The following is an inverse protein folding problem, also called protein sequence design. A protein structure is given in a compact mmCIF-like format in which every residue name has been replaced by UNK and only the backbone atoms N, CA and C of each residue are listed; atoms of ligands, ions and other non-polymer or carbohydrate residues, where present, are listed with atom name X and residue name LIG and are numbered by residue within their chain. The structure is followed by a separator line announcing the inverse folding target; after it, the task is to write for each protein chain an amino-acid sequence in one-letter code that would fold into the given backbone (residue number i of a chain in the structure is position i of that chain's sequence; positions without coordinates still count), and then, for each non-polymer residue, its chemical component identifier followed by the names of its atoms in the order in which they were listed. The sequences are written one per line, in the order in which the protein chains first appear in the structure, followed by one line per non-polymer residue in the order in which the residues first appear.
data_IF_442222552888
#
_entry.id   IF_442222552888
#
_cell.length_a   1.000
_cell.length_b   1.000
_cell.length_c   1.000
_cell.angle_alpha   90.00
_cell.angle_beta   90.00
_cell.angle_gamma   90.00
#
_symmetry.space_group_name_H-M   'P 1'
#
loop_
_entity.id
_entity.type
_entity.pdbx_description
1 polymer ?
#
# COMPACT_ATOMS: atom_id res chain seq x y z
N UNK A 1 18.80 44.45 9.94
CA UNK A 1 18.38 43.66 8.40
C UNK A 1 19.15 42.69 8.54
N UNK A 2 18.02 41.34 9.01
CA UNK A 2 18.87 39.99 8.58
C UNK A 2 17.82 39.42 7.53
N UNK A 3 19.03 39.02 6.31
CA UNK A 3 18.58 38.52 5.40
C UNK A 3 17.74 37.29 5.58
N UNK A 4 16.85 36.68 5.11
CA UNK A 4 16.25 35.62 4.96
C UNK A 4 17.34 34.56 4.54
N UNK A 5 16.51 33.36 4.90
CA UNK A 5 17.04 31.65 4.35
C UNK A 5 16.16 31.93 3.22
N UNK A 6 17.19 30.79 2.33
CA UNK A 6 16.50 30.25 1.23
C UNK A 6 17.14 29.00 1.84
N UNK A 7 15.77 28.14 1.71
CA UNK A 7 15.67 26.81 1.73
C UNK A 7 15.66 26.04 1.08
N UNK A 8 16.51 25.31 0.50
CA UNK A 8 16.52 24.02 -0.37
C UNK A 8 14.98 23.56 0.05
N UNK A 9 14.04 23.29 -1.28
CA UNK A 9 12.85 22.63 -0.95
C UNK A 9 13.71 21.11 -1.80
N UNK A 10 14.71 20.27 -1.31
CA UNK A 10 15.08 19.11 -1.95
C UNK A 10 14.00 17.68 -1.94
N UNK A 11 14.02 17.36 -3.10
CA UNK A 11 12.93 16.25 -3.41
C UNK A 11 12.45 15.54 -2.55
N UNK A 12 11.35 15.87 -1.16
CA UNK A 12 10.55 14.10 -1.49
C UNK A 12 9.60 13.79 -2.30
N UNK A 13 9.90 12.94 -3.44
CA UNK A 13 8.78 12.08 -4.39
C UNK A 13 7.55 11.70 -3.31
N UNK A 14 6.94 12.49 -3.47
CA UNK A 14 5.65 11.76 -2.66
C UNK A 14 5.36 10.60 -3.03
N UNK A 15 6.13 9.50 -1.68
CA UNK A 15 6.12 8.67 -1.66
C UNK A 15 3.77 7.73 -1.12
N UNK A 16 3.52 8.01 -2.33
CA UNK A 16 2.19 7.74 -2.58
C UNK A 16 1.99 5.78 -2.46
N UNK A 17 0.72 5.66 -1.74
CA UNK A 17 0.58 3.84 -2.20
C UNK A 17 0.38 3.16 -3.84
N UNK A 18 0.35 4.01 -4.40
CA UNK A 18 0.17 3.41 -5.80
C UNK A 18 1.92 3.32 -6.41
N UNK A 19 2.73 4.26 -5.97
CA UNK A 19 4.23 4.42 -6.41
C UNK A 19 4.67 3.09 -5.43
N UNK A 20 4.30 2.58 -4.25
CA UNK A 20 4.70 1.47 -2.80
C UNK A 20 4.40 0.57 -3.80
N UNK A 21 3.34 0.33 -4.72
CA UNK A 21 2.59 -0.54 -5.10
C UNK A 21 2.98 -1.25 -6.39
N UNK A 22 3.41 -0.21 -7.60
CA UNK A 22 4.19 0.20 -8.38
C UNK A 22 5.25 0.12 -9.13
N UNK A 23 5.50 -1.75 -8.61
CA UNK A 23 7.10 -1.90 -8.73
C UNK A 23 7.00 -3.06 -9.86
N UNK A 24 5.60 -3.26 -10.51
CA UNK A 24 5.26 -3.88 -11.60
C UNK A 24 4.53 -3.45 -12.51
N UNK A 25 5.15 -2.82 -13.66
CA UNK A 25 4.15 -2.70 -15.23
C UNK A 25 3.40 -1.26 -15.09
N UNK A 26 4.18 -0.22 -15.35
CA UNK A 26 3.78 0.91 -15.80
C UNK A 26 3.20 0.70 -17.39
N UNK A 27 2.56 0.46 -18.28
CA UNK A 27 2.23 0.63 -19.60
C UNK A 27 1.19 1.51 -19.92
N UNK A 28 1.39 3.06 -20.21
CA UNK A 28 0.54 3.44 -20.71
C UNK A 28 0.20 3.08 -22.14
N UNK A 29 -0.77 3.27 -23.02
CA UNK A 29 -1.58 2.75 -24.27
C UNK A 29 -0.42 2.70 -25.63
N UNK A 30 0.30 1.17 -25.65
CA UNK A 30 0.89 1.02 -27.50
C UNK A 30 -0.24 -0.03 -27.52
N UNK A 31 -1.35 0.52 -28.53
CA UNK A 31 -2.14 -0.37 -29.40
C UNK A 31 -0.81 -0.85 -30.18
N UNK A 32 -0.80 -2.44 -29.95
CA UNK A 32 -0.85 -3.24 -30.60
C UNK A 32 -0.79 -4.55 -30.48
N UNK A 33 -2.12 -5.02 -30.75
CA UNK A 33 -2.42 -6.72 -30.81
C UNK A 33 -1.29 -7.66 -30.90
N UNK A 34 -1.18 -8.70 -29.46
CA UNK A 34 -0.79 -9.76 -29.98
C UNK A 34 -1.12 -10.21 -28.58
N UNK A 35 -1.69 -11.59 -29.07
CA UNK A 35 -2.77 -12.55 -28.28
C UNK A 35 -2.35 -12.79 -26.64
N UNK A 36 -3.29 -12.77 -25.35
CA UNK A 36 -2.96 -13.04 -24.25
C UNK A 36 -3.53 -12.14 -23.04
N UNK A 37 -4.66 -13.00 -22.48
CA UNK A 37 -5.13 -12.42 -21.68
C UNK A 37 -5.83 -10.81 -21.91
N UNK A 38 -6.53 -10.16 -22.23
CA UNK A 38 -7.17 -8.80 -22.62
C UNK A 38 -7.34 -8.31 -21.15
N UNK A 39 -6.83 -7.84 -20.16
CA UNK A 39 -7.10 -7.16 -19.02
C UNK A 39 -7.39 -5.67 -19.56
N UNK A 40 -8.96 -5.96 -18.46
CA UNK A 40 -9.65 -4.68 -18.49
C UNK A 40 -8.84 -3.52 -18.34
N UNK A 41 -8.56 -2.93 -18.79
CA UNK A 41 -8.60 -1.55 -18.99
C UNK A 41 -9.50 -0.24 -18.62
N UNK A 42 -9.69 0.45 -17.34
CA UNK A 42 -10.31 1.32 -17.17
C UNK A 42 -10.24 2.43 -18.14
N UNK A 43 -11.69 3.24 -18.19
CA UNK A 43 -11.82 4.08 -18.94
C UNK A 43 -10.57 5.66 -18.53
N UNK A 44 -10.00 6.00 -19.31
CA UNK A 44 -9.03 6.99 -18.83
C UNK A 44 -9.54 8.38 -18.25
N UNK A 45 -11.21 8.84 -18.34
CA UNK A 45 -11.23 9.65 -17.19
C UNK A 45 -11.79 9.18 -15.86
N UNK A 46 -12.31 7.85 -15.86
CA UNK A 46 -12.67 7.25 -14.83
C UNK A 46 -11.27 6.80 -13.77
N UNK A 47 -10.02 6.33 -14.66
CA UNK A 47 -9.04 5.70 -13.97
C UNK A 47 -8.26 7.58 -13.22
N UNK A 48 -8.35 8.59 -14.02
CA UNK A 48 -8.04 9.98 -13.73
C UNK A 48 -8.77 10.40 -12.41
N UNK A 49 -9.70 10.23 -12.64
CA UNK A 49 -10.56 10.65 -11.50
C UNK A 49 -10.27 9.42 -9.62
N UNK A 50 -10.16 8.40 -10.35
CA UNK A 50 -10.16 7.71 -8.82
C UNK A 50 -8.40 7.96 -9.17
N UNK A 51 -7.35 8.46 -9.68
CA UNK A 51 -6.53 8.71 -9.56
C UNK A 51 -6.38 10.15 -8.20
N UNK A 52 -6.99 10.74 -8.78
CA UNK A 52 -7.08 12.29 -8.19
C UNK A 52 -7.75 12.14 -6.28
N UNK A 53 -8.88 10.92 -6.44
CA UNK A 53 -9.26 10.36 -5.09
C UNK A 53 -7.99 10.36 -4.51
N UNK A 54 -7.45 8.89 -4.55
CA UNK A 54 -5.97 8.11 -4.32
C UNK A 54 -5.52 9.66 -3.38
N UNK A 55 -4.44 10.47 -4.45
CA UNK A 55 -3.91 11.31 -4.44
C UNK A 55 -4.45 12.54 -3.15
N UNK A 56 -5.37 12.87 -3.09
CA UNK A 56 -5.78 13.23 -1.91
C UNK A 56 -6.09 12.86 -0.86
N UNK A 57 -6.28 11.59 -1.02
CA UNK A 57 -6.57 10.24 0.63
C UNK A 57 -4.81 10.54 0.62
N UNK A 58 -3.81 10.60 0.37
CA UNK A 58 -2.41 10.78 0.31
C UNK A 58 -2.25 11.78 1.13
N UNK A 59 -2.69 13.15 0.38
CA UNK A 59 -2.08 14.19 1.48
C UNK A 59 -2.89 14.27 2.54
N UNK A 60 -4.51 13.77 2.63
CA UNK A 60 -4.80 13.81 4.10
C UNK A 60 -4.29 13.11 5.20
N UNK A 61 -3.28 11.93 4.89
CA UNK A 61 -2.96 11.16 5.50
C UNK A 61 -1.44 11.50 6.10
N UNK A 62 -0.66 12.57 4.89
CA UNK A 62 0.17 13.21 5.24
C UNK A 62 -0.08 14.12 6.60
N UNK A 63 -1.17 14.69 6.21
CA UNK A 63 -1.95 15.68 7.26
C UNK A 63 -2.09 15.17 8.59
N UNK A 64 -2.40 13.82 9.08
CA UNK A 64 -2.97 13.35 9.88
C UNK A 64 -4.65 13.01 9.97
N UNK A 65 -5.02 13.53 9.26
CA UNK A 65 -6.69 13.54 8.57
C UNK A 65 -6.83 12.00 8.24
N UNK A 66 -6.84 11.12 9.11
CA UNK A 66 -7.48 9.82 8.76
C UNK A 66 -8.81 9.22 8.41
N UNK A 67 -9.18 9.83 8.53
CA UNK A 67 -10.64 9.83 8.71
C UNK A 67 -11.55 10.37 7.28
N UNK A 68 -10.74 11.42 6.80
CA UNK A 68 -10.70 12.21 5.70
C UNK A 68 -9.78 11.95 4.54
N UNK A 69 -9.05 10.67 4.65
CA UNK A 69 -8.07 10.01 4.24
C UNK A 69 -8.79 8.81 3.66
N UNK A 70 -9.73 7.87 4.46
CA UNK A 70 -10.49 6.96 4.61
C UNK A 70 -11.99 7.21 3.46
N UNK A 71 -12.47 8.31 3.72
CA UNK A 71 -13.14 8.47 2.59
C UNK A 71 -13.23 9.23 1.31
N UNK A 72 -11.96 9.04 1.01
CA UNK A 72 -11.38 9.85 -0.16
C UNK A 72 -11.23 8.47 -0.68
N UNK A 73 -10.35 7.58 -0.34
CA UNK A 73 -9.73 6.19 -0.76
C UNK A 73 -11.24 5.04 -1.16
N UNK A 74 -12.38 5.12 0.24
CA UNK A 74 -13.73 4.46 -0.21
C UNK A 74 -14.41 5.13 -1.38
N UNK A 75 -13.94 6.56 -1.71
CA UNK A 75 -14.86 7.01 -2.95
C UNK A 75 -14.32 6.08 -4.28
N UNK A 76 -12.79 5.89 -4.04
CA UNK A 76 -12.42 5.99 -5.44
C UNK A 76 -12.52 4.32 -5.71
N UNK A 77 -12.92 3.34 -4.17
CA UNK A 77 -12.99 2.14 -4.46
C UNK A 77 -14.34 1.65 -5.26
N UNK A 78 -15.42 2.25 -4.27
CA UNK A 78 -16.52 2.26 -4.96
C UNK A 78 -16.55 2.78 -6.73
N UNK A 79 -16.17 3.62 -7.22
CA UNK A 79 -16.09 3.92 -8.41
C UNK A 79 -15.80 2.74 -9.23
N UNK A 80 -15.18 1.66 -8.95
CA UNK A 80 -14.13 0.31 -9.59
C UNK A 80 -15.60 0.14 -10.16
N UNK A 81 -15.69 -0.60 -11.52
CA UNK A 81 -17.00 -1.59 -12.07
C UNK A 81 -16.62 -2.81 -11.06
N UNK A 82 -18.32 -3.43 -11.51
CA UNK A 82 -18.10 -4.81 -10.51
C UNK A 82 -17.34 -5.68 -11.69
N UNK A 83 -16.87 -6.96 -11.65
CA UNK A 83 -16.28 -6.95 -10.42
C UNK A 83 -14.86 -6.28 -10.06
N UNK A 84 -15.12 -5.90 -8.88
CA UNK A 84 -14.07 -5.10 -8.42
C UNK A 84 -12.54 -5.80 -8.48
N UNK A 85 -12.45 -7.24 -7.99
CA UNK A 85 -11.90 -7.73 -8.50
C UNK A 85 -10.88 -8.12 -9.74
N UNK A 86 -11.77 -7.54 -10.73
CA UNK A 86 -10.90 -7.68 -11.89
C UNK A 86 -10.09 -6.58 -11.98
N UNK A 87 -9.79 -5.35 -11.40
CA UNK A 87 -9.15 -4.19 -11.47
C UNK A 87 -7.99 -4.07 -10.29
N UNK A 88 -6.61 -3.69 -10.86
CA UNK A 88 -5.57 -3.57 -9.97
C UNK A 88 -5.97 -2.07 -9.16
N UNK A 89 -6.17 -1.44 -9.61
CA UNK A 89 -6.78 -0.08 -8.85
C UNK A 89 -7.58 -0.39 -7.28
N UNK A 90 -8.00 -1.41 -7.65
CA UNK A 90 -8.35 -2.25 -6.07
C UNK A 90 -7.24 -2.92 -5.16
N UNK A 91 -5.99 -2.83 -5.85
CA UNK A 91 -5.18 -3.61 -5.08
C UNK A 91 -4.42 -2.36 -4.41
N UNK A 92 -4.24 -1.37 -5.05
CA UNK A 92 -3.56 0.07 -4.51
C UNK A 92 -4.71 0.53 -3.32
N UNK A 93 -5.86 0.62 -3.75
CA UNK A 93 -6.60 1.65 -2.60
C UNK A 93 -7.01 0.90 -1.69
N UNK A 94 -7.22 -0.98 -1.73
CA UNK A 94 -7.02 -1.40 -0.39
C UNK A 94 -6.08 -0.97 0.49
N UNK A 95 -4.34 -1.34 -0.18
CA UNK A 95 -3.48 -1.35 0.41
C UNK A 95 -3.78 -0.16 1.44
N UNK A 96 -3.85 1.15 0.31
CA UNK A 96 -3.95 2.49 1.40
C UNK A 96 -5.15 2.43 2.05
N UNK A 97 -6.61 1.76 2.05
CA UNK A 97 -7.22 1.69 3.23
C UNK A 97 -6.89 1.12 4.63
N UNK A 98 -6.26 -0.27 4.25
CA UNK A 98 -5.76 -0.61 5.10
C UNK A 98 -4.67 -0.09 5.84
N UNK A 99 -3.45 0.71 5.12
CA UNK A 99 -2.34 1.54 5.91
C UNK A 99 -2.92 2.52 6.91
N UNK A 100 -4.16 3.53 6.29
CA UNK A 100 -4.80 4.03 7.30
C UNK A 100 -5.62 3.79 8.54
N UNK A 101 -6.26 2.26 8.17
CA UNK A 101 -6.56 1.69 9.55
C UNK A 101 -5.62 1.30 10.47
N UNK A 102 -4.36 0.99 9.74
CA UNK A 102 -3.40 0.94 10.96
C UNK A 102 -2.49 1.87 11.89
N UNK A 103 -2.58 3.25 10.65
CA UNK A 103 -2.04 4.31 11.28
C UNK A 103 -3.09 5.13 12.46
N UNK A 104 -4.81 4.46 11.99
CA UNK A 104 -5.65 4.61 12.99
C UNK A 104 -5.49 3.85 14.94
N UNK A 105 -4.74 2.97 14.25
CA UNK A 105 -4.52 1.90 15.62
C UNK A 105 -6.08 0.37 15.37
N UNK A 106 -6.96 0.83 14.37
CA UNK A 106 -7.81 -0.40 14.02
C UNK A 106 -6.94 -1.41 13.19
N UNK A 107 -6.21 -2.11 14.45
CA UNK A 107 -5.65 -3.33 13.21
C UNK A 107 -6.75 -4.53 12.66
N UNK A 108 -8.04 -4.51 13.32
CA UNK A 108 -8.82 -5.36 12.90
C UNK A 108 -9.25 -4.79 11.77
N UNK A 109 -9.73 -4.16 11.22
CA UNK A 109 -10.51 -3.20 9.96
C UNK A 109 -8.86 -3.43 9.04
N UNK A 110 -7.84 -3.02 9.69
CA UNK A 110 -6.46 -2.92 8.76
C UNK A 110 -6.25 -4.43 7.52
N UNK A 111 -6.62 -5.65 8.95
CA UNK A 111 -6.34 -6.44 8.07
C UNK A 111 -7.42 -7.28 7.10
N UNK A 112 -8.44 -6.80 7.51
CA UNK A 112 -9.81 -7.54 6.99
C UNK A 112 -9.53 -6.64 5.92
N UNK A 113 -8.99 -5.27 5.37
CA UNK A 113 -8.91 -4.91 4.03
C UNK A 113 -7.77 -5.15 3.51
N UNK A 114 -6.97 -5.30 4.04
CA UNK A 114 -5.70 -5.99 3.49
C UNK A 114 -5.58 -7.50 3.21
N UNK A 115 -6.34 -8.27 3.96
CA UNK A 115 -6.38 -9.85 3.51
C UNK A 115 -7.72 -9.86 2.31
N UNK A 116 -8.58 -9.09 2.47
CA UNK A 116 -9.00 -8.63 1.11
C UNK A 116 -8.78 -8.30 -0.25
N UNK A 117 -7.63 -7.62 -0.01
CA UNK A 117 -6.34 -6.99 -0.93
C UNK A 117 -6.29 -8.28 -2.24
N UNK A 118 -5.75 -9.20 -1.36
CA UNK A 118 -5.46 -10.52 -1.33
C UNK A 118 -6.03 -10.88 -2.92
N UNK A 119 -7.53 -10.61 -3.27
CA UNK A 119 -8.28 -11.12 -4.29
C UNK A 119 -7.83 -10.22 -5.52
N UNK A 120 -7.35 -9.31 -5.29
CA UNK A 120 -6.87 -8.30 -6.54
C UNK A 120 -6.09 -8.62 -7.85
N UNK A 121 -5.70 -8.21 -9.35
CA UNK A 121 -4.36 -8.38 -9.90
C UNK A 121 -3.73 -7.56 -9.14
N UNK A 122 -2.30 -8.68 -9.25
CA UNK A 122 -1.19 -8.12 -8.43
C UNK A 122 -0.77 -8.20 -7.07
N UNK A 123 -1.66 -8.09 -6.13
CA UNK A 123 -1.30 -8.48 -4.87
C UNK A 123 -0.67 -9.19 -4.15
N UNK A 124 -0.94 -10.70 -4.76
CA UNK A 124 0.34 -11.54 -3.47
C UNK A 124 1.63 -11.49 -3.92
N UNK A 125 2.17 -11.07 -4.74
CA UNK A 125 3.70 -10.29 -5.01
C UNK A 125 4.36 -8.94 -4.29
N UNK A 126 3.06 -8.55 -3.81
CA UNK A 126 3.52 -7.43 -2.90
C UNK A 126 4.04 -7.39 -1.56
N UNK A 127 5.63 -6.95 -1.37
CA UNK A 127 6.01 -6.75 -0.29
C UNK A 127 5.07 -5.88 0.75
N UNK A 128 5.01 -4.29 -0.01
CA UNK A 128 3.88 -3.39 1.13
C UNK A 128 2.89 -4.06 1.54
N UNK A 129 1.95 -4.65 1.29
CA UNK A 129 0.61 -5.70 1.37
C UNK A 129 0.93 -6.48 2.44
N UNK A 130 2.01 -7.27 2.34
CA UNK A 130 2.58 -8.09 3.45
C UNK A 130 3.11 -7.41 4.46
N UNK A 131 3.98 -6.62 4.74
CA UNK A 131 4.72 -5.68 5.51
C UNK A 131 3.00 -5.49 6.30
N UNK A 132 2.12 -4.51 6.03
CA UNK A 132 1.35 -4.14 6.42
C UNK A 132 0.16 -5.17 6.99
N UNK A 133 0.00 -5.97 6.30
CA UNK A 133 -0.94 -7.35 6.88
C UNK A 133 -0.30 -7.72 8.06
N UNK A 134 1.22 -8.38 7.91
CA UNK A 134 1.65 -8.94 9.06
C UNK A 134 1.84 -8.46 10.69
N UNK A 135 1.75 -6.79 10.07
CA UNK A 135 1.94 -5.91 11.31
C UNK A 135 0.51 -5.53 11.75
N UNK A 136 -0.58 -5.83 11.27
CA UNK A 136 -1.75 -5.56 12.05
C UNK A 136 -2.15 -6.98 12.64
N UNK A 137 -1.39 -8.17 12.02
CA UNK A 137 -1.91 -9.15 12.79
C UNK A 137 -1.10 -9.42 13.88
N UNK A 138 0.21 -9.19 14.21
CA UNK A 138 1.04 -8.76 15.19
C UNK A 138 0.21 -8.17 16.28
N UNK A 139 -0.42 -6.73 16.08
CA UNK A 139 -0.78 -6.21 17.42
C UNK A 139 -2.31 -6.63 17.36
N UNK A 140 -2.60 -7.67 16.88
CA UNK A 140 -3.89 -8.42 17.11
C UNK A 140 -3.56 -9.34 18.26
N UNK A 141 -1.98 -9.78 18.08
CA UNK A 141 -1.72 -11.31 18.68
C UNK A 141 -1.23 -12.13 17.79
N UNK A 142 -1.92 -12.18 16.69
CA UNK A 142 -1.96 -13.50 15.83
C UNK A 142 -0.48 -13.94 15.44
N UNK A 143 0.16 -14.28 16.19
CA UNK A 143 1.76 -13.75 15.71
C UNK A 143 2.37 -15.31 15.24
N UNK A 144 1.56 -16.58 14.91
CA UNK A 144 2.30 -17.61 13.45
C UNK A 144 1.49 -16.81 12.73
N UNK A 145 0.50 -15.80 12.05
CA UNK A 145 0.16 -15.18 10.74
C UNK A 145 1.31 -14.48 10.75
N UNK A 146 1.30 -13.66 11.46
CA UNK A 146 2.36 -12.20 11.51
C UNK A 146 3.67 -12.72 10.99
N UNK A 147 4.02 -13.79 11.53
CA UNK A 147 5.25 -14.16 11.20
C UNK A 147 5.22 -14.60 9.93
N UNK A 148 4.07 -15.14 9.03
CA UNK A 148 4.30 -15.43 7.77
C UNK A 148 4.08 -14.81 7.23
N UNK A 149 3.70 -13.38 6.98
CA UNK A 149 3.27 -12.28 6.47
C UNK A 149 4.35 -11.43 6.39
N UNK A 150 5.11 -11.11 7.40
CA UNK A 150 6.26 -10.59 7.58
C UNK A 150 7.20 -11.10 7.34
N UNK A 151 7.71 -12.55 6.99
CA UNK A 151 8.65 -13.03 6.46
C UNK A 151 8.65 -13.17 4.72
N UNK A 152 7.25 -13.01 4.18
CA UNK A 152 7.10 -12.41 2.71
C UNK A 152 7.47 -10.93 2.56
N UNK A 153 7.02 -10.59 3.47
CA UNK A 153 7.58 -8.81 3.22
C UNK A 153 9.14 -8.61 3.05
N UNK A 154 9.50 -9.24 4.16
CA UNK A 154 11.24 -9.22 4.33
C UNK A 154 11.94 -10.08 3.03
N UNK A 155 11.69 -11.36 3.02
CA UNK A 155 12.44 -12.04 1.91
C UNK A 155 11.99 -11.10 0.69
N UNK A 156 10.75 -10.81 -0.13
CA UNK A 156 10.60 -9.52 -1.04
C UNK A 156 11.48 -8.23 -1.00
N UNK A 157 11.01 -7.47 0.19
CA UNK A 157 11.44 -6.21 -0.12
C UNK A 157 12.95 -5.63 0.28
N UNK A 158 12.95 -7.14 1.22
CA UNK A 158 14.67 -6.59 2.37
C UNK A 158 14.64 -5.73 3.98
N UNK A 159 15.19 -5.81 4.13
CA UNK A 159 15.53 -4.73 5.96
C UNK A 159 14.80 -3.30 5.06
N UNK A 160 14.99 -2.75 3.86
CA UNK A 160 14.71 -1.62 3.90
C UNK A 160 13.58 -1.05 3.50
N UNK A 161 12.65 -2.26 3.38
CA UNK A 161 10.78 -2.43 2.97
C UNK A 161 10.70 -1.70 5.26
N UNK A 162 10.83 -1.88 5.93
CA UNK A 162 10.93 -1.65 7.24
C UNK A 162 11.36 -0.39 7.88
N UNK A 163 12.62 0.26 6.87
CA UNK A 163 13.54 1.58 7.95
C UNK A 163 12.28 2.30 8.68
N UNK A 164 11.17 2.63 8.01
CA UNK A 164 10.06 3.48 8.38
C UNK A 164 9.58 2.93 9.82
N UNK A 165 9.46 1.86 10.07
CA UNK A 165 8.20 0.67 10.76
C UNK A 165 9.19 0.74 12.20
N UNK A 166 8.22 0.70 13.13
CA UNK A 166 8.82 0.15 14.28
C UNK A 166 9.88 -1.29 14.37
N UNK A 167 10.92 -0.88 14.93
CA UNK A 167 11.72 -1.94 14.67
C UNK A 167 10.81 -3.60 15.56
N UNK A 168 10.57 -3.29 16.81
CA UNK A 168 9.64 -4.41 17.23
C UNK A 168 8.61 -5.70 15.98
N UNK A 169 8.49 -5.32 14.86
CA UNK A 169 8.49 -6.00 14.11
C UNK A 169 9.35 -6.95 13.43
N UNK A 170 10.87 -6.21 12.99
CA UNK A 170 12.23 -6.97 12.72
C UNK A 170 12.64 -7.78 14.07
N UNK A 171 12.28 -7.55 15.30
CA UNK A 171 12.91 -7.86 16.17
C UNK A 171 11.90 -9.61 16.26
N UNK A 172 10.67 -8.93 16.51
CA UNK A 172 10.03 -10.25 16.32
C UNK A 172 10.06 -11.26 15.32
N UNK A 173 10.30 -10.98 14.28
CA UNK A 173 10.13 -11.74 12.85
C UNK A 173 11.60 -12.65 13.24
N UNK A 174 12.91 -11.91 13.61
CA UNK A 174 14.06 -12.51 14.13
C UNK A 174 14.04 -13.54 15.34
N UNK A 175 13.19 -13.55 15.96
CA UNK A 175 12.56 -14.68 17.03
C UNK A 175 12.05 -16.22 16.42
N UNK A 176 11.63 -16.17 15.19
CA UNK A 176 10.93 -16.74 14.34
C UNK A 176 11.65 -17.58 12.47
N UNK A 177 13.12 -16.55 12.67
CA UNK A 177 13.76 -17.07 11.54
C UNK A 177 15.11 -16.48 11.53
N UNK A 178 15.95 -16.93 11.27
CA UNK A 178 17.44 -16.72 11.25
C UNK A 178 17.86 -15.62 9.66
N UNK A 179 18.97 -15.17 10.03
CA UNK A 179 19.51 -13.87 9.00
C UNK A 179 18.28 -13.05 8.93
N UNK A 180 17.54 -12.53 10.07
CA UNK A 180 16.75 -11.00 10.24
C UNK A 180 17.58 -10.49 10.81
N UNK A 181 17.64 -8.49 9.84
CA UNK A 181 18.52 -7.73 9.89
C UNK A 181 17.81 -6.99 11.11
N UNK A 182 17.99 -6.45 12.58
CA UNK A 182 17.21 -5.90 13.08
C UNK A 182 17.69 -4.69 13.48
N UNK A 183 16.96 -3.52 13.83
CA UNK A 183 17.51 -2.21 14.27
C UNK A 183 18.41 -2.33 15.25
#
# INVERSE_FOLDING_TARGET
MKAGRIGDQDGKTANNHRDRIATTGRTGPTSTRKQGLDMAELDNALYERIGALSDAGDALMEDGDYEGALEKFWAGFDLLPEPKTNWEAGTWLMAAIGDVNFHQENYAAGRDNLAQSMHFPNAIGNPFLHLRLGQCQFELGDLDRAADELMRAYASGGPELFEDEDGKYLRFLATRADGIETP
#
